data_IF_091156440447
#
_entry.id   IF_091156440447
#
_cell.length_a   1.000
_cell.length_b   1.000
_cell.length_c   1.000
_cell.angle_alpha   90.00
_cell.angle_beta   90.00
_cell.angle_gamma   90.00
#
_symmetry.space_group_name_H-M   'P 1'
#
loop_
_entity.id
_entity.type
_entity.pdbx_description
1 polymer ?
#
# COMPACT_ATOMS: atom_id res chain seq x y z
N UNK A 1 30.35 38.09 18.94
CA UNK A 1 29.12 38.19 19.29
C UNK A 1 28.51 37.34 17.76
N UNK A 2 29.15 37.77 16.18
CA UNK A 2 28.03 37.69 15.28
C UNK A 2 28.05 36.21 15.08
N UNK A 3 29.48 35.09 15.63
CA UNK A 3 29.63 33.81 14.94
C UNK A 3 28.65 33.11 16.26
N UNK A 4 28.26 33.40 17.37
CA UNK A 4 27.67 32.45 18.34
C UNK A 4 26.12 32.73 17.68
N UNK A 5 25.45 33.57 17.46
CA UNK A 5 24.17 33.89 16.47
C UNK A 5 24.25 33.06 15.58
N UNK A 6 25.15 32.76 14.79
CA UNK A 6 24.63 32.21 13.58
C UNK A 6 24.85 30.73 13.62
N UNK A 7 25.73 29.86 14.57
CA UNK A 7 25.45 28.94 14.75
C UNK A 7 24.07 28.30 15.95
N UNK A 8 23.38 29.47 16.59
CA UNK A 8 21.93 29.26 17.09
C UNK A 8 21.26 29.32 16.14
N UNK A 9 21.14 30.26 15.47
CA UNK A 9 20.29 30.26 13.64
C UNK A 9 20.34 28.19 13.12
N UNK A 10 21.22 28.14 12.57
CA UNK A 10 21.86 26.67 12.19
C UNK A 10 21.17 25.72 12.67
N UNK A 11 21.01 25.77 14.72
CA UNK A 11 20.85 24.57 14.81
C UNK A 11 19.19 24.54 15.33
N UNK A 12 18.99 25.81 15.22
CA UNK A 12 17.24 25.48 15.33
C UNK A 12 16.38 25.14 13.33
N UNK A 13 17.09 25.77 12.34
CA UNK A 13 16.99 25.39 10.99
C UNK A 13 16.82 23.45 11.20
N UNK A 14 17.71 23.29 11.79
CA UNK A 14 17.90 21.60 11.32
C UNK A 14 17.70 20.86 12.29
N UNK A 15 16.91 21.51 13.48
CA UNK A 15 15.26 20.84 14.37
C UNK A 15 14.02 21.09 13.64
N UNK A 16 14.05 21.65 13.16
CA UNK A 16 12.70 22.25 12.17
C UNK A 16 12.71 21.15 11.35
N UNK A 17 13.86 21.15 10.10
CA UNK A 17 13.66 20.36 9.48
C UNK A 17 13.13 18.58 9.71
N UNK A 18 13.95 18.08 10.70
CA UNK A 18 14.25 16.92 11.27
C UNK A 18 12.63 16.66 11.84
N UNK A 19 12.14 17.47 12.11
CA UNK A 19 10.61 17.43 12.84
C UNK A 19 9.67 17.66 11.61
N UNK A 20 9.51 18.37 10.63
CA UNK A 20 9.02 18.18 9.22
C UNK A 20 8.81 16.52 8.92
N UNK A 21 9.97 16.05 8.78
CA UNK A 21 10.15 14.78 7.28
C UNK A 21 9.72 13.72 8.87
N UNK A 22 9.67 13.84 9.97
CA UNK A 22 8.65 12.89 10.68
C UNK A 22 7.33 12.58 11.04
N UNK A 23 6.97 14.14 11.00
CA UNK A 23 5.87 14.39 11.02
C UNK A 23 5.02 13.48 9.66
N UNK A 24 5.41 13.54 8.68
CA UNK A 24 5.35 13.41 7.12
C UNK A 24 5.01 12.12 6.82
N UNK A 25 6.03 11.11 7.67
CA UNK A 25 5.75 9.93 7.91
C UNK A 25 5.00 9.49 8.92
N UNK A 26 4.55 10.08 9.57
CA UNK A 26 3.53 9.47 10.80
C UNK A 26 2.39 9.55 10.21
N UNK A 27 1.75 11.12 9.16
CA UNK A 27 0.51 11.06 8.86
C UNK A 27 0.61 10.25 7.57
N UNK A 28 2.09 9.74 6.68
CA UNK A 28 1.51 8.57 5.42
C UNK A 28 1.09 7.21 6.28
N UNK A 29 2.12 6.66 7.24
CA UNK A 29 1.79 5.39 7.83
C UNK A 29 -0.13 5.61 8.52
N UNK A 30 -0.38 6.32 9.48
CA UNK A 30 -1.65 6.65 9.99
C UNK A 30 -2.95 6.75 8.88
N UNK A 31 -2.93 7.23 7.29
CA UNK A 31 -3.42 7.24 6.13
C UNK A 31 -3.52 5.86 5.56
N UNK A 32 -2.45 5.76 6.05
CA UNK A 32 -2.33 4.09 4.98
C UNK A 32 -3.09 2.92 5.82
N UNK A 33 -2.44 3.10 7.09
CA UNK A 33 -3.81 2.09 7.97
C UNK A 33 -5.14 2.08 7.83
N UNK A 34 -5.52 3.57 7.44
CA UNK A 34 -6.91 3.67 7.50
C UNK A 34 -7.42 3.59 6.04
N UNK A 35 -6.61 3.43 5.05
CA UNK A 35 -7.45 3.03 3.98
C UNK A 35 -7.22 1.58 3.60
N UNK A 36 -5.75 0.64 4.37
CA UNK A 36 -5.60 -0.73 4.50
C UNK A 36 -7.57 -0.96 5.51
N UNK A 37 -7.29 -0.64 6.55
CA UNK A 37 -8.36 -0.65 7.55
C UNK A 37 -9.92 -1.03 6.64
N UNK A 38 -10.17 0.28 6.13
CA UNK A 38 -11.15 0.14 5.18
C UNK A 38 -11.66 -0.94 4.38
N UNK A 39 -10.17 -1.46 3.37
CA UNK A 39 -10.20 -2.62 2.06
C UNK A 39 -10.65 -3.75 3.14
N UNK A 40 -10.26 -4.29 3.85
CA UNK A 40 -10.66 -4.98 4.94
C UNK A 40 -11.84 -4.91 5.48
N UNK A 41 -12.05 -4.05 5.55
CA UNK A 41 -13.97 -4.33 6.19
C UNK A 41 -14.71 -4.06 4.99
N UNK A 42 -14.63 -3.68 4.08
CA UNK A 42 -15.09 -3.70 2.56
C UNK A 42 -14.99 -4.86 1.16
N UNK A 43 -13.96 -5.19 1.53
CA UNK A 43 -13.52 -6.17 0.43
C UNK A 43 -13.23 -7.89 0.36
N UNK A 44 -12.13 -7.48 1.49
CA UNK A 44 -11.29 -8.59 2.53
C UNK A 44 -12.46 -9.67 2.96
N UNK A 45 -13.46 -9.00 3.73
CA UNK A 45 -14.21 -10.12 4.74
C UNK A 45 -14.06 -11.08 5.38
N UNK A 46 -12.36 -11.26 5.02
CA UNK A 46 -12.01 -12.78 5.95
C UNK A 46 -11.53 -12.69 7.21
N UNK A 47 -11.71 -13.66 8.08
CA UNK A 47 -10.98 -13.80 9.45
C UNK A 47 -9.39 -14.10 9.57
N UNK A 48 -9.13 -15.01 8.69
CA UNK A 48 -8.17 -15.43 8.66
C UNK A 48 -7.03 -15.05 7.48
N UNK A 49 -6.74 -14.27 7.05
CA UNK A 49 -5.91 -13.32 6.17
C UNK A 49 -4.32 -13.30 6.33
N UNK A 50 -3.11 -13.86 5.67
CA UNK A 50 -1.55 -13.35 5.69
C UNK A 50 -1.26 -12.55 4.91
N UNK A 51 -0.85 -12.35 5.07
CA UNK A 51 -0.27 -10.66 4.21
C UNK A 51 1.38 -11.17 3.74
N UNK A 52 1.56 -10.76 2.69
CA UNK A 52 2.68 -11.04 1.61
C UNK A 52 3.46 -9.81 1.90
N UNK A 53 5.12 -10.22 2.19
CA UNK A 53 5.61 -8.95 3.02
C UNK A 53 5.82 -7.89 2.25
N UNK A 54 6.67 -8.22 0.65
CA UNK A 54 6.72 -7.43 -0.38
C UNK A 54 5.55 -6.47 -0.94
N UNK A 55 5.76 -5.32 -1.16
CA UNK A 55 4.48 -4.37 -1.46
C UNK A 55 4.93 -5.11 -3.17
N UNK A 56 3.12 -5.29 -3.76
CA UNK A 56 3.14 -5.33 -4.93
C UNK A 56 3.60 -4.11 -5.80
N UNK A 57 4.51 -4.49 -6.89
CA UNK A 57 4.86 -3.46 -7.40
C UNK A 57 3.93 -2.79 -8.91
N UNK A 58 3.14 -1.81 -8.29
CA UNK A 58 2.54 -2.00 -9.56
C UNK A 58 2.82 -1.92 -10.95
N UNK A 59 2.54 -2.51 -12.19
CA UNK A 59 2.85 -2.27 -13.22
C UNK A 59 1.70 -1.28 -14.32
N UNK A 60 2.08 -0.48 -14.70
CA UNK A 60 1.75 0.70 -15.81
C UNK A 60 1.35 -0.03 -17.07
N UNK A 61 0.52 -1.13 -16.92
CA UNK A 61 0.13 -1.83 -18.50
C UNK A 61 -0.88 -1.57 -19.00
N UNK A 62 -0.46 -0.59 -20.30
CA UNK A 62 -1.70 0.25 -21.46
C UNK A 62 -2.46 1.46 -20.50
N UNK A 63 -2.94 1.98 -21.63
CA UNK A 63 -3.98 2.84 -21.44
C UNK A 63 -4.94 2.98 -20.66
N UNK A 64 -5.57 1.88 -20.39
CA UNK A 64 -6.59 1.67 -19.07
C UNK A 64 -6.39 1.26 -17.79
N UNK A 65 -5.09 1.44 -17.46
CA UNK A 65 -5.08 1.50 -15.87
C UNK A 65 -5.40 2.88 -14.87
N UNK A 66 -5.92 2.60 -13.50
CA UNK A 66 -6.37 3.31 -13.11
C UNK A 66 -5.72 4.65 -13.44
N UNK A 67 -4.34 4.54 -13.30
CA UNK A 67 -3.32 5.80 -13.44
C UNK A 67 -3.79 6.83 -14.00
N UNK A 68 -4.35 6.65 -15.78
CA UNK A 68 -4.40 7.12 -16.72
C UNK A 68 -5.86 7.55 -16.49
N UNK A 69 -6.81 7.65 -15.44
CA UNK A 69 -8.23 7.83 -15.45
C UNK A 69 -7.71 9.46 -15.39
N UNK A 70 -9.27 10.33 -16.51
CA UNK A 70 -9.34 11.38 -16.92
C UNK A 70 -9.35 12.54 -15.12
N UNK A 71 -9.76 11.55 -14.17
CA UNK A 71 -10.18 12.09 -13.27
C UNK A 71 -8.77 12.93 -12.27
N UNK A 72 -7.26 12.85 -12.97
CA UNK A 72 -6.32 13.20 -12.45
C UNK A 72 -5.01 13.56 -13.35
N UNK A 73 -5.07 14.52 -12.65
CA UNK A 73 -3.96 15.93 -13.89
C UNK A 73 -2.65 15.20 -14.18
N UNK A 74 -2.11 16.08 -15.08
CA UNK A 74 -1.03 15.94 -15.91
C UNK A 74 0.26 15.37 -14.92
N UNK A 75 0.48 16.26 -14.15
CA UNK A 75 1.11 16.05 -12.90
C UNK A 75 0.97 15.26 -11.96
N UNK A 76 -0.37 14.99 -11.57
CA UNK A 76 -0.35 14.05 -10.68
C UNK A 76 0.09 12.51 -11.24
N UNK A 77 -0.36 12.21 -12.70
CA UNK A 77 -0.05 11.15 -13.39
C UNK A 77 1.35 10.75 -13.30
N UNK A 78 2.58 12.35 -13.56
CA UNK A 78 3.23 11.87 -13.38
C UNK A 78 4.06 11.45 -12.02
N UNK A 79 3.55 12.62 -11.39
CA UNK A 79 4.34 12.34 -9.75
C UNK A 79 3.86 10.28 -9.38
N UNK A 80 2.41 9.82 -9.68
CA UNK A 80 2.04 8.67 -9.76
C UNK A 80 3.34 7.78 -10.40
N UNK A 81 3.26 7.42 -11.27
CA UNK A 81 4.82 6.75 -12.35
C UNK A 81 5.97 6.96 -11.50
N UNK A 82 5.94 8.07 -10.80
CA UNK A 82 7.58 7.91 -9.76
C UNK A 82 7.18 7.17 -8.61
N UNK A 83 6.02 7.80 -8.49
CA UNK A 83 5.91 6.98 -6.83
C UNK A 83 5.48 5.12 -7.29
N UNK A 84 5.35 4.65 -8.53
CA UNK A 84 5.14 3.57 -8.89
C UNK A 84 7.05 2.90 -8.62
N UNK A 85 7.71 3.66 -9.40
CA UNK A 85 9.18 3.15 -9.27
C UNK A 85 9.68 3.34 -8.23
N UNK A 86 9.56 4.42 -7.21
CA UNK A 86 10.12 4.13 -5.76
C UNK A 86 9.49 3.88 -4.71
N UNK A 87 8.52 3.20 -4.55
CA UNK A 87 7.34 2.70 -3.33
C UNK A 87 8.01 3.01 -2.02
N UNK A 88 7.49 4.19 -1.49
CA UNK A 88 7.21 4.40 0.39
C UNK A 88 7.38 2.98 1.23
N UNK A 89 6.60 2.34 0.73
CA UNK A 89 6.74 0.92 1.45
C UNK A 89 6.93 0.14 0.06
N UNK A 90 8.35 -0.67 0.54
CA UNK A 90 8.46 -2.11 -0.30
C UNK A 90 8.38 -3.01 0.54
N UNK A 91 8.54 -3.01 1.98
CA UNK A 91 8.27 -4.17 2.75
C UNK A 91 7.11 -3.84 3.86
N UNK A 92 5.88 -4.65 4.00
CA UNK A 92 5.09 -4.72 5.02
C UNK A 92 5.59 -4.66 6.70
N UNK A 93 5.18 -4.26 7.46
CA UNK A 93 5.49 -4.95 8.94
C UNK A 93 4.00 -4.85 9.69
N UNK A 94 4.00 -5.46 11.13
CA UNK A 94 3.10 -5.86 11.52
C UNK A 94 2.48 -4.42 11.95
N UNK A 95 2.80 -3.64 12.14
CA UNK A 95 2.26 -1.74 12.43
C UNK A 95 1.12 -1.73 11.57
N UNK A 96 1.04 -2.30 10.72
CA UNK A 96 0.24 -1.54 9.39
C UNK A 96 -0.97 -3.06 9.32
N UNK A 97 -0.63 -3.99 9.93
CA UNK A 97 -1.84 -4.95 9.93
C UNK A 97 -1.55 -6.40 11.35
N UNK A 98 -2.49 -5.31 12.44
CA UNK A 98 -2.06 -6.05 13.81
C UNK A 98 -2.52 -7.18 13.76
N UNK A 99 -3.76 -7.53 13.07
CA UNK A 99 -4.33 -9.03 13.31
C UNK A 99 -3.70 -9.97 12.44
N UNK A 100 -2.76 -9.78 11.33
CA UNK A 100 -2.34 -10.31 10.24
C UNK A 100 -1.10 -10.82 10.57
N UNK A 101 -1.00 -12.31 9.53
CA UNK A 101 0.74 -12.85 9.88
C UNK A 101 1.34 -12.03 9.03
N UNK A 102 2.35 -12.00 9.04
CA UNK A 102 2.98 -11.51 7.78
C UNK A 102 4.19 -12.35 6.95
N UNK A 103 3.71 -12.91 5.72
CA UNK A 103 4.56 -13.42 5.36
C UNK A 103 5.51 -12.84 4.29
N UNK A 104 6.86 -13.75 4.41
CA UNK A 104 8.09 -12.95 3.72
C UNK A 104 7.77 -13.84 2.32
N UNK A 105 7.70 -13.09 0.93
CA UNK A 105 7.33 -13.24 -0.53
C UNK A 105 8.05 -14.82 -1.02
N UNK A 106 9.86 -14.94 -0.46
CA UNK A 106 10.06 -15.88 -1.01
C UNK A 106 9.99 -17.05 -0.32
N UNK A 107 8.87 -17.56 1.03
CA UNK A 107 8.33 -18.82 1.25
C UNK A 107 6.80 -18.50 0.32
N UNK A 108 6.45 -18.20 0.40
CA UNK A 108 5.11 -18.15 -0.42
C UNK A 108 6.11 -18.48 -1.76
N UNK A 109 6.47 -18.01 -2.87
CA UNK A 109 7.35 -18.43 -3.70
C UNK A 109 7.87 -19.90 -3.43
N UNK A 110 8.75 -20.41 -2.46
CA UNK A 110 8.65 -21.53 -2.61
C UNK A 110 7.59 -22.85 -2.45
N UNK A 111 6.48 -22.47 -1.42
CA UNK A 111 5.64 -23.06 -1.12
C UNK A 111 4.91 -23.12 -2.67
N UNK A 112 4.37 -22.28 -3.20
CA UNK A 112 3.74 -22.50 -4.86
C UNK A 112 4.77 -22.46 -6.13
N UNK A 113 5.88 -22.86 -5.90
CA UNK A 113 6.79 -23.80 -6.95
C UNK A 113 6.05 -25.19 -7.31
N UNK A 114 5.30 -25.80 -6.14
CA UNK A 114 4.55 -27.14 -6.27
C UNK A 114 3.38 -26.44 -6.62
N UNK A 115 2.88 -26.12 -8.12
CA UNK A 115 2.00 -25.61 -8.80
C UNK A 115 0.41 -27.09 -7.99
N UNK A 116 0.71 -28.60 -8.05
CA UNK A 116 -0.58 -29.04 -7.66
C UNK A 116 -0.84 -29.32 -6.47
N UNK A 117 0.17 -28.78 -5.32
CA UNK A 117 0.07 -29.10 -3.87
C UNK A 117 0.52 -27.87 -3.36
N UNK A 118 0.87 -26.79 -3.55
CA UNK A 118 0.92 -25.20 -2.96
C UNK A 118 0.08 -24.80 -2.37
N UNK A 119 -1.43 -25.21 -2.46
CA UNK A 119 -2.43 -24.45 -2.06
C UNK A 119 -2.44 -25.12 -0.39
N UNK A 120 -2.70 -26.45 -0.34
CA UNK A 120 -2.78 -27.32 0.61
C UNK A 120 -1.45 -27.21 1.40
N UNK A 121 -0.29 -27.39 0.96
CA UNK A 121 1.06 -26.74 1.65
C UNK A 121 0.83 -25.65 2.56
N UNK A 122 0.19 -24.76 1.96
CA UNK A 122 0.24 -23.40 2.31
C UNK A 122 -1.23 -22.80 3.76
N UNK A 123 -2.16 -23.71 3.35
CA UNK A 123 -3.02 -23.78 4.29
C UNK A 123 -2.86 -24.75 5.17
N UNK A 124 -2.47 -25.95 5.49
CA UNK A 124 -1.42 -26.54 6.11
C UNK A 124 -0.99 -26.02 7.17
N UNK A 125 0.13 -25.18 6.51
CA UNK A 125 1.51 -23.97 6.97
C UNK A 125 0.88 -22.87 7.88
N UNK A 126 -0.17 -22.34 7.36
CA UNK A 126 -0.72 -20.61 7.32
C UNK A 126 -1.99 -20.59 7.70
N UNK A 127 -2.57 -21.60 7.15
CA UNK A 127 -4.56 -21.30 6.95
C UNK A 127 -4.47 -20.31 6.18
N UNK A 128 -5.91 -20.20 5.82
CA UNK A 128 -6.39 -19.33 5.36
C UNK A 128 -5.94 -18.72 4.19
N UNK A 129 -6.22 -17.13 3.86
CA UNK A 129 -6.07 -16.60 2.37
C UNK A 129 -4.90 -15.57 2.57
N UNK A 130 -4.20 -15.92 1.27
CA UNK A 130 -2.87 -14.78 1.30
C UNK A 130 -3.67 -13.44 0.67
N UNK A 131 -3.43 -12.11 1.30
CA UNK A 131 -3.67 -10.82 0.55
C UNK A 131 -2.02 -9.87 -0.05
N UNK A 132 -1.83 -9.41 -1.26
CA UNK A 132 -0.79 -8.35 -1.11
C UNK A 132 -1.81 -7.46 -1.61
N UNK A 133 -0.53 -6.41 -0.93
CA UNK A 133 -0.70 -4.58 -1.23
C UNK A 133 0.58 -3.81 -1.89
N UNK A 134 0.04 -3.04 -3.13
CA UNK A 134 1.27 -2.14 -3.18
C UNK A 134 1.40 -1.23 -2.13
N UNK A 135 2.26 -0.48 -2.18
CA UNK A 135 2.21 1.10 -1.78
C UNK A 135 1.12 2.01 -2.05
N UNK A 136 0.55 2.25 -0.97
CA UNK A 136 -0.50 3.64 -1.62
C UNK A 136 0.28 4.90 -1.91
N UNK A 137 -0.25 5.39 -3.00
CA UNK A 137 0.05 6.77 -3.66
C UNK A 137 -0.91 7.78 -2.99
N UNK A 138 -0.57 7.91 -2.19
CA UNK A 138 -1.78 9.36 -2.12
C UNK A 138 -1.50 10.47 -2.18
N UNK A 139 -2.52 11.13 -3.18
CA UNK A 139 -2.66 12.86 -4.04
C UNK A 139 -3.78 13.72 -2.79
N UNK A 140 -3.48 15.02 -3.87
CA UNK A 140 -4.26 16.54 -2.64
C UNK A 140 -4.20 15.93 -1.49
N UNK A 141 -2.88 16.17 -0.74
CA UNK A 141 -3.04 16.27 0.82
C UNK A 141 -3.60 14.95 1.20
N UNK A 142 -3.98 13.79 0.72
CA UNK A 142 -4.42 12.13 1.62
C UNK A 142 -5.99 12.96 1.33
N UNK A 143 -6.65 13.36 0.43
CA UNK A 143 -8.15 13.21 -0.40
C UNK A 143 -8.29 12.10 -1.32
N UNK A 144 -7.11 11.48 -1.92
CA UNK A 144 -7.27 10.54 -3.44
C UNK A 144 -6.29 9.56 -2.79
N UNK A 145 -6.12 8.35 -2.76
CA UNK A 145 -5.51 7.31 -2.65
C UNK A 145 -5.52 6.41 -3.83
N UNK A 146 -4.75 6.06 -4.45
CA UNK A 146 -4.17 5.19 -5.91
C UNK A 146 -3.92 3.72 -5.06
N UNK A 147 -4.54 2.93 -4.81
CA UNK A 147 -3.69 1.39 -4.24
C UNK A 147 -4.29 0.25 -5.20
N UNK A 148 -3.27 -0.76 -5.13
CA UNK A 148 -3.38 -1.90 -5.81
C UNK A 148 -3.33 -2.96 -4.58
N UNK A 149 -4.68 -3.79 -4.34
CA UNK A 149 -4.84 -4.92 -3.73
C UNK A 149 -5.16 -5.93 -4.54
N UNK A 150 -4.85 -7.70 -3.78
CA UNK A 150 -5.11 -8.56 -3.89
C UNK A 150 -5.70 -9.82 -2.87
N UNK A 151 -6.18 -10.71 -2.84
CA UNK A 151 -6.47 -11.81 -2.26
C UNK A 151 -7.04 -12.94 -2.81
N UNK A 152 -5.87 -14.17 -2.70
CA UNK A 152 -6.58 -15.57 -3.06
C UNK A 152 -6.31 -16.57 -1.57
N UNK A 153 -7.53 -16.92 -1.98
CA UNK A 153 -7.70 -18.35 -0.77
C UNK A 153 -7.49 -19.98 -1.57
N UNK A 154 -7.63 -20.35 -2.78
CA UNK A 154 -7.82 -21.07 -3.46
C UNK A 154 -7.06 -21.22 -4.73
N UNK A 155 -7.22 -22.36 -5.70
CA UNK A 155 -6.24 -21.97 -6.74
C UNK A 155 -7.03 -21.43 -7.92
N UNK A 156 -8.24 -21.54 -7.53
CA UNK A 156 -9.34 -20.76 -8.50
C UNK A 156 -10.49 -19.77 -7.81
N UNK A 157 -9.88 -19.18 -6.67
CA UNK A 157 -10.63 -18.19 -5.84
C UNK A 157 -9.71 -17.22 -5.55
N UNK A 158 -9.06 -16.41 -6.68
CA UNK A 158 -8.31 -14.90 -6.03
C UNK A 158 -9.15 -13.53 -7.12
N UNK A 159 -9.26 -12.70 -6.57
CA UNK A 159 -9.42 -11.37 -6.66
C UNK A 159 -8.91 -10.03 -6.83
N UNK A 160 -8.23 -9.29 -7.87
CA UNK A 160 -7.11 -8.35 -8.16
C UNK A 160 -8.66 -7.02 -8.09
N UNK A 161 -7.68 -5.91 -7.25
CA UNK A 161 -8.27 -4.91 -7.64
C UNK A 161 -7.23 -3.53 -7.71
N UNK A 162 -7.34 -2.83 -8.80
CA UNK A 162 -6.68 -1.63 -8.64
C UNK A 162 -7.77 -0.43 -8.41
N UNK A 163 -7.22 0.07 -7.69
CA UNK A 163 -8.42 1.73 -7.21
C UNK A 163 -8.08 2.26 -7.16
N UNK A 164 -8.88 3.66 -7.08
CA UNK A 164 -8.95 5.38 -6.60
C UNK A 164 -10.26 5.46 -5.83
N UNK A 165 -9.78 5.30 -4.14
CA UNK A 165 -10.57 5.71 -3.59
C UNK A 165 -10.76 7.56 -2.80
N UNK A 166 -11.55 7.86 -3.05
CA UNK A 166 -11.62 9.47 -3.04
C UNK A 166 -11.97 9.65 -1.11
N UNK A 167 -11.86 10.93 -0.44
CA UNK A 167 -12.17 10.84 0.72
C UNK A 167 -13.10 11.90 0.93
N UNK A 168 -14.56 11.31 1.82
CA UNK A 168 -15.65 11.55 2.19
C UNK A 168 -15.48 12.14 3.75
N UNK A 169 -15.10 12.95 3.94
CA UNK A 169 -15.43 13.47 5.24
C UNK A 169 -13.58 12.23 6.12
N UNK A 170 -14.57 11.48 7.16
CA UNK A 170 -13.65 10.48 7.64
C UNK A 170 -13.70 9.31 7.20
N UNK A 171 -14.33 8.83 5.90
CA UNK A 171 -14.48 7.42 5.09
C UNK A 171 -14.09 7.56 4.07
N UNK A 172 -13.16 6.44 3.43
CA UNK A 172 -13.09 6.26 1.99
C UNK A 172 -13.92 5.85 0.97
N UNK A 173 -14.18 5.98 -0.19
CA UNK A 173 -15.35 5.97 -1.20
C UNK A 173 -14.64 5.52 -2.56
N UNK A 174 -15.01 4.47 -3.15
CA UNK A 174 -14.60 3.90 -3.81
C UNK A 174 -15.22 5.13 -5.55
N UNK A 175 -14.03 5.77 -6.16
CA UNK A 175 -14.15 6.36 -6.96
C UNK A 175 -13.95 5.99 -8.76
N UNK A 176 -12.91 5.04 -8.75
CA UNK A 176 -12.72 4.42 -9.64
C UNK A 176 -12.19 2.79 -9.45
N UNK A 177 -12.85 1.90 -10.13
CA UNK A 177 -11.80 0.87 -10.41
C UNK A 177 -11.82 0.15 -11.26
N UNK A 178 -10.58 -0.85 -11.53
CA UNK A 178 -10.46 -1.68 -12.63
C UNK A 178 -10.73 -2.97 -11.85
N UNK A 179 -10.77 -4.76 -12.49
CA UNK A 179 -10.55 -5.51 -11.90
C UNK A 179 -9.42 -6.11 -13.23
N UNK A 180 -8.48 -7.16 -11.94
CA UNK A 180 -7.62 -8.26 -12.73
C UNK A 180 -8.31 -9.34 -12.45
N UNK A 181 -9.15 -9.89 -13.25
CA UNK A 181 -9.37 -11.22 -14.13
C UNK A 181 -8.44 -12.23 -13.89
#
# INVERSE_FOLDING_TARGET
>A
MKKKLLLFLILNLTNFVYCQENLFDDKYKNETKLVISYIFRNFLQESNINIDKTATIVEVNNCTSTYDSPMLYCNEKEYVRECIKNPKIKYWTEDFFPNCKIIESKKIDEIFKDNANGWNEFQKKYGGSIAQFSSPIFLRNYEIVIIKFSITSDYLAGLGYEAIFMRNGDNWEISACSWDN
#
